data_IF_420115675510
#
_entry.id   IF_420115675510
#
_cell.length_a   1.000
_cell.length_b   1.000
_cell.length_c   1.000
_cell.angle_alpha   90.00
_cell.angle_beta   90.00
_cell.angle_gamma   90.00
#
_symmetry.space_group_name_H-M   'P 1'
#
loop_
_entity.id
_entity.type
_entity.pdbx_description
1 polymer ?
#
# COMPACT_ATOMS: atom_id res chain seq x y z
N UNK A 1 0.88 7.15 20.10
CA UNK A 1 1.06 7.17 18.66
C UNK A 1 0.78 5.69 18.34
N UNK A 2 -1.03 5.90 17.95
CA UNK A 2 -1.18 4.11 18.07
C UNK A 2 -1.82 4.41 16.35
N UNK A 3 -0.75 4.36 15.66
CA UNK A 3 -0.65 3.42 13.98
C UNK A 3 -1.20 2.14 14.21
N UNK A 4 -2.13 1.74 15.28
CA UNK A 4 -2.79 0.28 14.87
C UNK A 4 -3.50 0.38 13.72
N UNK A 5 -2.78 0.06 12.23
CA UNK A 5 -3.72 -0.38 11.01
C UNK A 5 -4.73 -1.78 11.83
N UNK A 6 -6.01 -1.46 11.42
CA UNK A 6 -6.59 -2.80 11.83
C UNK A 6 -6.74 -3.66 10.44
N UNK A 7 -5.41 -4.38 10.81
CA UNK A 7 -5.47 -5.68 9.89
C UNK A 7 -6.00 -6.84 10.03
N UNK A 8 -7.31 -6.75 10.63
CA UNK A 8 -8.17 -7.27 11.00
C UNK A 8 -8.89 -7.99 10.03
N UNK A 9 -9.44 -7.26 8.86
CA UNK A 9 -10.27 -7.22 7.56
C UNK A 9 -9.08 -8.14 6.50
N UNK A 10 -8.11 -8.21 6.31
CA UNK A 10 -7.49 -9.21 5.64
C UNK A 10 -7.16 -10.73 5.45
N UNK A 11 -7.90 -11.42 6.45
CA UNK A 11 -8.16 -12.71 6.79
C UNK A 11 -9.06 -13.41 5.71
N UNK A 12 -9.66 -12.44 4.69
CA UNK A 12 -10.76 -12.85 3.65
C UNK A 12 -9.97 -12.73 2.50
N UNK A 13 -9.06 -14.52 2.06
CA UNK A 13 -9.11 -14.56 1.08
C UNK A 13 -8.50 -14.12 -0.14
N UNK A 14 -6.99 -13.70 -0.56
CA UNK A 14 -6.16 -12.68 -1.01
C UNK A 14 -5.80 -13.68 -2.49
N UNK A 15 -6.90 -14.89 -2.41
CA UNK A 15 -7.02 -15.65 -3.97
C UNK A 15 -7.72 -15.14 -5.51
N UNK A 16 -8.42 -14.17 -5.23
CA UNK A 16 -8.84 -13.47 -6.24
C UNK A 16 -8.42 -12.20 -6.50
N UNK A 17 -7.63 -11.29 -6.59
CA UNK A 17 -7.49 -10.28 -7.34
C UNK A 17 -7.12 -11.11 -8.53
N UNK A 18 -7.98 -11.10 -9.25
CA UNK A 18 -7.90 -11.35 -10.81
C UNK A 18 -7.84 -10.47 -10.94
N UNK A 19 -6.94 -9.79 -11.86
CA UNK A 19 -6.14 -8.90 -12.44
C UNK A 19 -7.47 -9.23 -13.80
N UNK A 20 -8.41 -8.81 -14.22
CA UNK A 20 -9.16 -8.50 -15.46
C UNK A 20 -8.32 -7.70 -16.34
N UNK A 21 -7.45 -8.86 -16.76
CA UNK A 21 -7.17 -8.34 -18.29
C UNK A 21 -8.15 -7.66 -18.95
N UNK A 22 -8.54 -6.65 -19.43
CA UNK A 22 -9.51 -5.85 -20.52
C UNK A 22 -9.22 -7.06 -21.67
N UNK A 23 -10.31 -7.57 -21.75
CA UNK A 23 -10.46 -7.88 -23.23
C UNK A 23 -10.61 -6.69 -23.94
N UNK A 24 -9.87 -6.39 -24.99
CA UNK A 24 -10.29 -4.99 -25.86
C UNK A 24 -11.31 -6.12 -26.49
N UNK A 25 -12.56 -5.96 -26.36
CA UNK A 25 -13.96 -6.04 -27.23
C UNK A 25 -14.25 -4.39 -27.89
N UNK A 26 -13.89 -3.98 -28.98
CA UNK A 26 -14.36 -3.27 -29.74
C UNK A 26 -16.01 -3.10 -29.49
N UNK A 27 -16.66 -2.24 -29.19
CA UNK A 27 -17.83 -1.50 -28.60
C UNK A 27 -18.41 -1.65 -26.86
N UNK A 28 -18.57 -0.18 -26.86
CA UNK A 28 -19.49 -0.22 -25.72
C UNK A 28 -19.03 1.17 -24.96
N UNK A 29 -19.30 1.75 -24.73
CA UNK A 29 -18.92 2.67 -23.40
C UNK A 29 -19.96 1.77 -22.31
N UNK A 30 -18.88 1.08 -21.52
CA UNK A 30 -19.48 0.26 -20.25
C UNK A 30 -19.87 0.98 -19.07
N UNK A 31 -20.85 1.76 -19.02
CA UNK A 31 -22.04 2.22 -18.10
C UNK A 31 -20.83 1.20 -16.70
N UNK A 32 -20.21 1.73 -16.20
CA UNK A 32 -20.09 1.62 -14.41
C UNK A 32 -21.76 1.96 -13.94
N UNK A 33 -21.84 0.69 -13.29
CA UNK A 33 -23.01 1.22 -11.92
C UNK A 33 -23.25 2.03 -11.14
N UNK A 34 -23.86 3.05 -10.92
CA UNK A 34 -24.49 4.08 -10.29
C UNK A 34 -23.54 3.76 -8.77
N UNK A 35 -23.76 2.66 -8.68
CA UNK A 35 -23.65 2.17 -7.33
C UNK A 35 -21.81 2.09 -7.23
N UNK A 36 -21.15 1.59 -7.91
CA UNK A 36 -19.64 1.92 -8.40
C UNK A 36 -19.40 3.36 -8.24
N UNK A 37 -19.74 4.21 -8.86
CA UNK A 37 -19.22 5.56 -9.02
C UNK A 37 -19.53 6.18 -7.31
N UNK A 38 -20.36 6.13 -6.79
CA UNK A 38 -20.53 6.36 -5.23
C UNK A 38 -19.49 5.71 -4.37
N UNK A 39 -18.65 5.16 -4.60
CA UNK A 39 -17.16 4.53 -3.92
C UNK A 39 -15.82 5.02 -4.27
N UNK A 40 -16.20 6.13 -5.52
CA UNK A 40 -14.49 6.84 -6.03
C UNK A 40 -14.80 8.29 -5.25
N UNK A 41 -13.30 8.64 -4.75
CA UNK A 41 -13.10 9.22 -3.99
C UNK A 41 -11.98 10.50 -5.15
N UNK A 42 -12.19 11.37 -4.59
CA UNK A 42 -11.17 12.58 -5.37
C UNK A 42 -9.50 12.15 -4.47
N UNK A 43 -8.43 12.61 -5.71
CA UNK A 43 -7.53 12.42 -4.97
C UNK A 43 -7.34 12.82 -3.23
N UNK A 44 -7.62 14.08 -3.44
CA UNK A 44 -7.34 15.29 -1.67
C UNK A 44 -8.17 14.07 -0.70
N UNK A 45 -9.31 13.41 -0.85
CA UNK A 45 -10.17 12.58 -0.05
C UNK A 45 -9.18 11.55 0.26
N UNK A 46 -8.53 11.06 -0.24
CA UNK A 46 -7.73 9.44 -0.49
C UNK A 46 -6.53 10.51 0.37
N UNK A 47 -6.06 11.01 0.29
CA UNK A 47 -4.89 11.48 0.61
C UNK A 47 -5.26 12.30 2.07
N UNK A 48 -6.13 12.93 2.68
CA UNK A 48 -7.41 12.95 3.83
C UNK A 48 -7.44 11.55 4.70
N UNK A 49 -7.47 10.24 3.95
CA UNK A 49 -8.03 9.39 4.48
C UNK A 49 -7.31 8.31 4.78
N UNK A 50 -6.10 8.22 4.13
CA UNK A 50 -4.92 7.74 3.91
C UNK A 50 -3.69 8.30 5.13
N UNK A 51 -4.01 9.35 5.34
CA UNK A 51 -3.02 10.48 5.68
C UNK A 51 -1.38 10.41 4.70
N UNK A 52 -1.55 10.25 3.39
CA UNK A 52 -0.18 10.19 2.78
C UNK A 52 -0.54 11.95 1.41
N UNK A 53 0.75 12.31 1.60
CA UNK A 53 0.84 13.30 0.57
C UNK A 53 0.16 13.10 -0.59
N UNK A 54 -0.16 14.52 -1.67
CA UNK A 54 -0.78 14.47 -2.72
C UNK A 54 0.98 13.78 -3.68
N UNK A 55 2.37 14.46 -3.11
CA UNK A 55 3.54 14.10 -4.22
C UNK A 55 3.43 12.45 -3.80
N UNK A 56 3.54 11.90 -2.66
CA UNK A 56 3.35 10.89 -2.57
C UNK A 56 2.75 9.82 -3.22
N UNK A 57 1.58 10.11 -3.58
CA UNK A 57 0.58 9.14 -4.71
C UNK A 57 0.74 9.77 -6.27
N UNK A 58 1.50 10.85 -6.68
CA UNK A 58 2.14 11.34 -7.71
C UNK A 58 3.16 10.16 -7.91
N UNK A 59 3.61 9.78 -6.59
CA UNK A 59 5.15 9.29 -6.66
C UNK A 59 4.86 7.67 -7.28
N UNK A 60 4.23 7.08 -6.69
CA UNK A 60 3.32 5.87 -6.96
C UNK A 60 3.00 5.90 -8.59
N UNK A 61 2.25 6.57 -8.81
CA UNK A 61 1.50 7.12 -10.53
C UNK A 61 3.01 6.88 -11.63
N UNK A 62 3.65 7.46 -10.84
CA UNK A 62 4.98 7.58 -11.92
C UNK A 62 5.86 6.42 -11.81
N UNK A 63 6.18 5.79 -11.02
CA UNK A 63 6.55 4.31 -10.77
C UNK A 63 5.82 3.47 -11.54
N UNK A 64 4.45 3.70 -11.78
CA UNK A 64 3.55 2.52 -12.55
C UNK A 64 2.87 1.47 -11.55
N UNK A 65 3.24 2.12 -10.00
CA UNK A 65 2.49 1.34 -8.74
C UNK A 65 1.03 1.30 -8.67
N UNK A 66 0.17 2.09 -9.26
CA UNK A 66 -0.89 2.45 -9.22
C UNK A 66 -1.56 4.21 -10.33
N UNK A 67 -2.48 3.59 -10.68
CA UNK A 67 -3.46 4.35 -11.68
C UNK A 67 -4.73 4.61 -10.80
N UNK A 68 -4.86 5.84 -11.57
CA UNK A 68 -6.39 6.64 -11.02
C UNK A 68 -7.46 5.54 -12.03
N UNK A 69 -8.90 5.27 -11.18
CA UNK A 69 -9.56 4.27 -11.63
C UNK A 69 -10.63 5.05 -12.91
N UNK A 70 -10.48 6.79 -13.02
CA UNK A 70 -10.58 7.57 -13.94
C UNK A 70 -10.55 9.20 -13.77
N UNK A 71 -11.26 10.00 -14.75
CA UNK A 71 -12.15 11.72 -14.12
C UNK A 71 -13.06 11.67 -13.95
N UNK A 72 -14.25 12.96 -13.17
CA UNK A 72 -14.94 12.97 -13.04
C UNK A 72 -15.39 14.08 -14.39
N UNK A 73 -16.83 14.58 -14.29
CA UNK A 73 -16.50 15.40 -15.66
C UNK A 73 -15.78 17.44 -15.40
N UNK A 74 -15.25 17.13 -14.20
CA UNK A 74 -14.27 18.25 -14.27
C UNK A 74 -13.00 17.97 -13.94
N UNK A 75 -12.57 17.07 -14.57
CA UNK A 75 -11.27 16.78 -14.94
C UNK A 75 -10.18 16.32 -13.29
N UNK A 76 -10.59 16.05 -12.27
CA UNK A 76 -10.61 15.42 -11.04
C UNK A 76 -10.28 14.15 -11.28
N UNK A 77 -8.95 13.18 -11.03
CA UNK A 77 -8.64 12.38 -10.68
C UNK A 77 -9.27 11.24 -9.73
N UNK A 78 -10.24 10.47 -10.08
CA UNK A 78 -11.12 9.30 -8.79
C UNK A 78 -10.53 7.91 -8.46
N UNK A 79 -10.51 7.32 -7.80
CA UNK A 79 -9.72 6.36 -6.81
C UNK A 79 -10.87 5.57 -6.21
N UNK A 80 -10.56 4.31 -6.74
CA UNK A 80 -11.75 3.24 -6.45
C UNK A 80 -11.14 2.63 -4.90
N UNK A 81 -12.24 1.29 -4.27
CA UNK A 81 -11.63 1.11 -3.13
C UNK A 81 -10.20 -0.32 -3.68
N UNK A 82 -10.25 -0.57 -4.96
CA UNK A 82 -8.96 -1.46 -5.39
C UNK A 82 -7.88 -0.03 -5.65
N UNK A 83 -7.97 0.92 -5.92
CA UNK A 83 -7.20 1.79 -5.69
C UNK A 83 -6.33 1.99 -4.54
N UNK A 84 -7.66 2.36 -3.75
CA UNK A 84 -6.86 2.69 -2.29
C UNK A 84 -6.68 1.75 -1.49
N UNK A 85 -6.54 -0.02 -1.71
CA UNK A 85 -5.88 -0.71 -0.88
C UNK A 85 -4.81 -1.13 -1.62
N UNK A 86 -4.66 -0.70 -2.82
CA UNK A 86 -3.41 -0.85 -3.75
C UNK A 86 -2.34 0.17 -3.03
N UNK A 87 -2.61 1.48 -3.01
CA UNK A 87 -2.11 2.59 -2.05
C UNK A 87 -1.44 2.24 -1.06
N UNK A 88 -2.87 1.64 -0.04
CA UNK A 88 -2.37 1.14 1.75
C UNK A 88 -1.40 0.09 1.46
N UNK A 89 -1.17 -0.93 0.99
CA UNK A 89 -0.57 -1.86 0.77
C UNK A 89 0.94 -1.38 0.17
N UNK A 90 1.28 -0.61 -0.96
CA UNK A 90 2.34 0.18 -1.11
C UNK A 90 3.10 1.02 -0.20
N UNK A 91 2.37 2.12 0.92
CA UNK A 91 2.55 2.39 1.74
C UNK A 91 2.99 1.46 2.87
N UNK A 92 2.79 0.24 3.43
CA UNK A 92 2.48 -0.72 4.37
C UNK A 92 4.47 -1.29 3.55
N UNK A 93 4.39 -1.73 2.54
CA UNK A 93 5.67 -2.34 1.85
C UNK A 93 6.76 -1.10 1.90
N UNK A 94 6.04 0.21 1.92
CA UNK A 94 7.49 1.61 2.16
C UNK A 94 7.91 1.40 3.67
N UNK A 95 7.51 1.21 4.40
CA UNK A 95 7.43 0.93 5.84
C UNK A 95 8.11 -0.11 6.58
N UNK A 96 8.50 -1.10 5.90
CA UNK A 96 9.26 -2.57 6.17
C UNK A 96 10.51 -2.37 5.04
N UNK A 97 10.69 -0.94 4.66
CA UNK A 97 11.86 -0.64 3.57
C UNK A 97 12.08 -1.00 2.71
N UNK A 98 11.05 -1.59 2.04
CA UNK A 98 11.07 -2.05 0.63
C UNK A 98 11.21 -0.77 -0.37
N UNK A 99 11.95 -0.60 -1.48
CA UNK A 99 12.02 0.28 -2.78
C UNK A 99 11.18 -0.06 -3.53
N UNK A 100 10.35 1.11 -3.89
CA UNK A 100 9.48 1.27 -5.10
C UNK A 100 9.89 0.26 -6.27
N UNK A 101 10.52 -0.18 -6.96
CA UNK A 101 11.02 -0.57 -7.67
C UNK A 101 11.05 -2.33 -7.39
N UNK A 102 11.21 -2.95 -5.81
CA UNK A 102 11.23 -4.12 -5.05
C UNK A 102 9.27 -4.14 -5.11
N UNK A 103 8.72 -2.87 -4.52
CA UNK A 103 6.87 -3.39 -4.15
C UNK A 103 6.22 -3.44 -5.68
N UNK A 104 6.68 -3.09 -6.98
CA UNK A 104 6.33 -3.14 -7.77
C UNK A 104 6.46 -4.84 -8.31
N UNK A 105 7.66 -5.47 -7.95
CA UNK A 105 8.19 -6.50 -8.54
C UNK A 105 6.83 -7.90 -7.30
N UNK A 106 6.82 -7.10 -6.22
CA UNK A 106 6.28 -8.14 -5.11
C UNK A 106 4.78 -7.84 -5.31
N UNK A 107 4.30 -6.71 -5.86
CA UNK A 107 2.37 -6.31 -6.35
C UNK A 107 2.12 -7.55 -6.96
N UNK A 108 3.15 -8.23 -8.09
CA UNK A 108 2.86 -8.94 -9.06
C UNK A 108 3.35 -10.35 -8.98
N UNK A 109 4.20 -10.56 -8.09
CA UNK A 109 4.91 -12.00 -7.63
C UNK A 109 3.52 -13.10 -6.83
N UNK A 110 4.22 -13.96 -7.01
CA UNK A 110 2.97 -15.05 -6.85
C UNK A 110 3.12 -15.34 -5.16
N UNK A 111 2.09 -15.50 -4.42
CA UNK A 111 2.12 -15.91 -2.94
C UNK A 111 2.93 -16.24 -2.20
N UNK A 112 3.68 -17.36 -2.61
CA UNK A 112 4.59 -18.06 -2.34
C UNK A 112 6.01 -17.18 -2.02
N UNK A 113 6.10 -16.14 -3.16
CA UNK A 113 7.10 -15.66 -3.31
C UNK A 113 6.95 -13.70 -2.45
N UNK A 114 6.00 -13.83 -2.30
CA UNK A 114 5.46 -12.30 -1.50
C UNK A 114 5.71 -13.06 0.06
N UNK A 115 5.09 -13.78 0.23
CA UNK A 115 5.36 -14.61 1.55
C UNK A 115 7.22 -14.68 2.12
N UNK A 116 7.61 -15.11 1.39
CA UNK A 116 9.15 -15.62 1.58
C UNK A 116 10.12 -13.94 1.64
N UNK A 117 9.15 -13.48 0.96
CA UNK A 117 9.92 -11.63 0.79
C UNK A 117 9.47 -11.25 2.63
N UNK A 118 8.37 -10.88 2.80
CA UNK A 118 7.74 -10.42 4.17
C UNK A 118 8.61 -11.58 5.61
N UNK A 119 8.71 -12.63 5.18
CA UNK A 119 9.28 -13.39 6.22
C UNK A 119 11.18 -13.19 6.48
N UNK A 120 11.41 -12.68 5.61
CA UNK A 120 13.13 -12.09 5.16
C UNK A 120 12.90 -10.85 5.86
N UNK A 121 12.38 -10.08 5.88
CA UNK A 121 12.06 -9.22 6.63
C UNK A 121 11.72 -8.83 8.12
N UNK A 122 10.84 -9.56 8.14
CA UNK A 122 10.09 -9.77 9.58
C UNK A 122 11.67 -9.94 10.20
N UNK A 123 12.29 -11.46 10.10
CA UNK A 123 13.77 -12.14 10.53
C UNK A 123 14.74 -10.31 10.77
N UNK A 124 14.56 -9.63 9.76
CA UNK A 124 15.59 -8.63 9.77
C UNK A 124 14.95 -7.34 10.81
N UNK A 125 13.99 -7.23 11.34
CA UNK A 125 13.54 -6.17 11.95
C UNK A 125 13.58 -7.15 13.45
N UNK A 126 13.02 -8.15 13.76
CA UNK A 126 13.53 -8.94 14.75
C UNK A 126 15.03 -8.46 15.25
N UNK A 127 15.48 -8.94 14.34
CA UNK A 127 17.46 -8.59 14.62
C UNK A 127 17.34 -7.07 14.82
N UNK A 128 17.14 -6.60 14.60
CA UNK A 128 17.27 -4.92 14.61
C UNK A 128 16.47 -4.29 15.63
N UNK A 129 15.23 -5.08 16.42
CA UNK A 129 14.75 -4.98 17.87
C UNK A 129 15.68 -5.50 18.80
N UNK A 130 16.80 -6.30 18.66
CA UNK A 130 17.22 -7.02 19.83
C UNK A 130 18.21 -6.10 20.13
N UNK A 131 18.94 -5.88 18.85
CA UNK A 131 19.86 -4.91 18.59
C UNK A 131 19.42 -3.02 19.33
N UNK A 132 18.63 -2.92 18.86
CA UNK A 132 18.23 -1.62 19.69
C UNK A 132 17.86 -1.62 21.28
N UNK A 133 17.24 -3.10 21.48
CA UNK A 133 17.40 -3.10 22.91
C UNK A 133 18.27 -3.48 23.73
N UNK A 134 19.48 -3.94 23.33
CA UNK A 134 20.82 -4.04 23.92
C UNK A 134 21.45 -2.27 24.07
N UNK A 135 20.92 -1.83 22.65
CA UNK A 135 22.13 -0.27 23.27
C UNK A 135 21.18 0.68 24.01
N UNK A 136 19.98 0.57 24.21
CA UNK A 136 19.11 1.21 24.96
C UNK A 136 19.40 0.31 26.47
N UNK A 137 19.82 -0.34 26.86
CA UNK A 137 20.30 -0.78 27.92
C UNK A 137 21.58 -0.37 28.53
N UNK A 138 22.58 -0.41 27.55
CA UNK A 138 24.05 0.43 27.83
C UNK A 138 23.89 2.00 28.05
N UNK A 139 22.86 2.50 27.09
CA UNK A 139 22.60 3.92 27.77
C UNK A 139 21.84 4.26 28.87
N UNK A 140 21.25 3.49 29.42
CA UNK A 140 20.35 3.54 30.53
C UNK A 140 22.06 2.86 31.99
N UNK A 141 22.63 2.16 31.51
CA UNK A 141 23.70 1.60 32.54
C UNK A 141 24.58 2.83 32.58
N UNK A 142 25.73 3.38 31.17
CA UNK A 142 25.64 4.64 31.31
C UNK A 142 25.36 5.98 32.06
N UNK A 143 23.71 6.37 31.96
CA UNK A 143 23.18 7.28 32.37
C UNK A 143 23.67 7.19 34.02
N UNK A 144 23.79 5.87 34.59
CA UNK A 144 23.64 5.72 35.79
C UNK A 144 25.31 5.81 36.62
N UNK A 145 26.06 5.64 35.39
CA UNK A 145 27.50 6.05 36.22
C UNK A 145 27.99 7.21 36.11
N UNK A 146 27.02 8.41 35.52
CA UNK A 146 26.99 10.05 35.70
C UNK A 146 26.93 10.61 36.78
#
# INVERSE_FOLDING_TARGET
MDLIFPFAKFAGSVTECRFRTKALTARGVQFYGEEEMKMQQKLRQVCAELKISRRTIQGYEKAGLVAPSGKNKYGHLLYGETERERIRLIRFYQLLGFQLKEIRVLLEAPVPVRKAALQRKEEELESEYIRLQELIRQVKEFIAAL
#
